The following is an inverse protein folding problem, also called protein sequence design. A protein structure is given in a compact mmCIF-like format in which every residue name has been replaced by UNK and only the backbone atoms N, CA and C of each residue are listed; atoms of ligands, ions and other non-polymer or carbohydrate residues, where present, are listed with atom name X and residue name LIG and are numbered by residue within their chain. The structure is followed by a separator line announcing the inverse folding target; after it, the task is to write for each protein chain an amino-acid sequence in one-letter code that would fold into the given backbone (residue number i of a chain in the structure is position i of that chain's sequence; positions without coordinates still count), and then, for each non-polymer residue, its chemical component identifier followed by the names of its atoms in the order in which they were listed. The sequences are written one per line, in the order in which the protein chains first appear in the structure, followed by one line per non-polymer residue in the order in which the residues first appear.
data_IF_787587242424
#
_entry.id   IF_787587242424
#
_cell.length_a   1.000
_cell.length_b   1.000
_cell.length_c   1.000
_cell.angle_alpha   90.00
_cell.angle_beta   90.00
_cell.angle_gamma   90.00
#
_symmetry.space_group_name_H-M   'P 1'
#
loop_
_entity.id
_entity.type
_entity.pdbx_description
1 polymer ?
#
# COMPACT_ATOMS: atom_id res chain seq x y z
N UNK A 1 5.49 2.42 -2.62
CA UNK A 1 6.99 1.52 -2.66
C UNK A 1 7.02 0.58 -1.83
N UNK A 2 7.93 0.16 -2.08
CA UNK A 2 8.80 -0.63 -0.82
C UNK A 2 10.05 0.46 -0.04
N UNK A 3 10.31 0.50 1.31
CA UNK A 3 11.44 1.09 1.73
C UNK A 3 12.67 0.10 1.70
N UNK A 4 13.46 0.81 1.70
CA UNK A 4 14.95 0.14 1.43
C UNK A 4 15.89 1.30 2.78
N UNK A 5 16.66 0.65 3.54
CA UNK A 5 17.82 1.03 3.68
C UNK A 5 19.37 0.64 3.09
N UNK A 6 19.95 1.36 1.97
CA UNK A 6 20.86 0.80 1.37
C UNK A 6 22.03 1.98 2.20
N UNK A 7 22.93 0.50 2.24
CA UNK A 7 24.42 1.14 3.31
C UNK A 7 25.51 0.96 2.07
N UNK A 8 26.30 2.13 1.35
CA UNK A 8 27.23 2.32 0.29
C UNK A 8 27.60 3.27 0.26
N UNK A 9 29.10 2.95 0.22
CA UNK A 9 30.39 4.26 0.23
C UNK A 9 30.97 4.90 -1.31
N UNK A 10 30.60 4.52 -1.87
CA UNK A 10 30.24 5.05 -3.42
C UNK A 10 31.92 4.77 -3.58
N UNK A 11 32.66 4.66 -2.87
CA UNK A 11 34.33 4.81 -3.11
C UNK A 11 34.82 6.08 -3.67
N UNK A 12 34.31 7.11 -3.41
CA UNK A 12 34.74 8.40 -4.55
C UNK A 12 36.06 8.92 -3.91
N UNK A 13 35.89 8.45 -2.80
CA UNK A 13 37.61 9.34 -2.50
C UNK A 13 39.14 8.19 -2.73
N UNK A 14 38.70 7.00 -2.96
CA UNK A 14 39.90 6.16 -3.69
C UNK A 14 39.98 5.75 -5.27
N UNK A 15 39.49 6.76 -6.47
CA UNK A 15 39.72 6.69 -7.16
C UNK A 15 39.58 7.90 -8.11
N UNK A 16 41.02 8.22 -8.71
CA UNK A 16 40.64 9.67 -9.70
C UNK A 16 38.89 9.20 -10.36
N UNK A 17 37.96 10.41 -10.08
CA UNK A 17 36.57 10.36 -10.57
C UNK A 17 36.57 10.22 -11.82
N UNK A 18 36.24 8.77 -11.95
CA UNK A 18 35.93 8.02 -13.42
C UNK A 18 34.43 8.83 -13.22
N UNK A 19 34.03 9.60 -14.24
CA UNK A 19 32.73 10.34 -14.62
C UNK A 19 31.45 9.26 -14.25
N UNK A 20 30.62 9.37 -13.60
CA UNK A 20 29.48 8.78 -13.00
C UNK A 20 29.33 7.62 -12.14
N UNK A 21 30.34 7.65 -11.17
CA UNK A 21 30.43 6.58 -10.26
C UNK A 21 28.94 6.22 -9.28
N UNK A 22 28.69 7.42 -8.99
CA UNK A 22 27.10 7.52 -8.08
C UNK A 22 25.95 6.66 -8.69
N UNK A 23 25.62 7.39 -9.93
CA UNK A 23 24.96 7.70 -10.99
C UNK A 23 24.54 5.90 -11.44
N UNK A 24 25.83 5.47 -12.03
CA UNK A 24 25.88 3.98 -12.82
C UNK A 24 26.01 3.29 -11.75
N UNK A 25 26.43 2.98 -10.39
CA UNK A 25 25.94 2.43 -8.79
C UNK A 25 24.32 2.13 -8.68
N UNK A 26 23.75 3.54 -8.21
CA UNK A 26 22.56 3.59 -8.08
C UNK A 26 21.58 2.94 -9.32
N UNK A 27 22.40 3.08 -10.66
CA UNK A 27 20.98 2.38 -11.68
C UNK A 27 22.08 0.80 -11.65
N UNK A 28 22.85 0.23 -11.20
CA UNK A 28 23.16 -1.33 -11.34
C UNK A 28 22.70 -1.62 -9.85
N UNK A 29 22.27 -0.84 -9.06
CA UNK A 29 21.36 -1.95 -8.18
C UNK A 29 19.64 -1.52 -8.21
N UNK A 30 19.01 -0.23 -8.00
CA UNK A 30 18.08 -0.06 -8.28
C UNK A 30 17.55 1.08 -9.71
N UNK A 31 18.10 0.12 -10.74
CA UNK A 31 17.80 1.17 -12.08
C UNK A 31 16.19 0.23 -12.37
N UNK A 32 16.05 -0.90 -12.09
CA UNK A 32 14.86 -1.53 -12.47
C UNK A 32 13.63 -1.38 -12.15
N UNK A 33 14.01 -0.26 -10.66
CA UNK A 33 12.78 0.39 -10.20
C UNK A 33 12.69 1.82 -10.01
N UNK A 34 13.77 2.27 -10.81
CA UNK A 34 13.63 4.04 -10.68
C UNK A 34 13.71 4.01 -12.12
N UNK A 35 12.96 5.41 -12.23
CA UNK A 35 12.93 5.43 -13.32
C UNK A 35 14.55 6.62 -14.00
N UNK A 36 14.99 5.79 -15.23
CA UNK A 36 16.58 6.36 -15.59
C UNK A 36 16.84 7.84 -16.24
N UNK A 37 15.23 7.82 -16.93
CA UNK A 37 15.26 9.51 -17.58
C UNK A 37 15.61 10.68 -16.25
N UNK A 38 14.53 10.28 -14.98
CA UNK A 38 14.72 10.95 -14.19
C UNK A 38 15.98 10.95 -13.18
N UNK A 39 16.60 9.72 -12.69
CA UNK A 39 17.90 9.94 -12.25
C UNK A 39 19.24 10.48 -13.07
N UNK A 40 19.23 10.09 -14.23
CA UNK A 40 20.03 10.68 -14.93
C UNK A 40 20.54 12.57 -14.98
N UNK A 41 18.88 13.12 -14.89
CA UNK A 41 18.93 14.42 -14.73
C UNK A 41 18.77 14.90 -13.62
N UNK A 42 18.04 14.58 -12.04
CA UNK A 42 18.79 14.77 -10.78
C UNK A 42 20.43 14.55 -10.51
N UNK A 43 20.91 13.70 -10.73
CA UNK A 43 22.49 12.97 -10.15
C UNK A 43 23.18 13.32 -11.19
N UNK A 44 23.21 14.29 -12.14
CA UNK A 44 24.40 15.04 -13.42
C UNK A 44 25.01 15.06 -12.58
N UNK A 45 25.17 16.06 -11.44
CA UNK A 45 26.82 16.60 -10.54
C UNK A 45 27.78 15.12 -10.22
N UNK A 46 27.31 13.83 -9.78
CA UNK A 46 27.36 13.19 -9.07
C UNK A 46 27.54 13.54 -7.92
N UNK A 47 26.54 13.97 -6.96
CA UNK A 47 26.74 14.43 -5.54
C UNK A 47 26.45 13.09 -4.44
N UNK A 48 27.18 12.88 -3.71
CA UNK A 48 26.40 12.05 -2.80
C UNK A 48 24.91 12.57 -1.67
N UNK A 49 25.18 13.50 -1.43
CA UNK A 49 24.05 14.15 -1.17
C UNK A 49 22.84 14.27 -2.13
N UNK A 50 22.93 14.49 -3.22
CA UNK A 50 21.85 14.76 -4.15
C UNK A 50 21.45 13.44 -4.14
N UNK A 51 22.19 12.54 -4.12
CA UNK A 51 21.69 10.85 -4.48
C UNK A 51 20.88 10.53 -3.08
N UNK A 52 21.07 11.09 -2.17
CA UNK A 52 20.45 10.75 -0.54
C UNK A 52 19.56 11.45 -0.95
N UNK A 53 19.02 12.76 -1.11
CA UNK A 53 17.92 13.57 -1.12
C UNK A 53 16.73 12.85 -1.96
N UNK A 54 17.40 12.76 -3.39
CA UNK A 54 16.81 12.00 -4.79
C UNK A 54 16.25 9.71 -3.89
N UNK A 55 16.64 9.46 -3.66
CA UNK A 55 16.36 7.93 -3.41
C UNK A 55 15.98 7.88 -2.29
N UNK A 56 15.74 9.17 -0.87
CA UNK A 56 14.76 9.59 0.06
C UNK A 56 13.28 9.46 -0.81
N UNK A 57 13.43 10.63 -1.58
CA UNK A 57 12.48 10.90 -2.29
C UNK A 57 11.26 9.83 -2.66
N UNK A 58 12.35 8.29 -2.73
CA UNK A 58 11.66 7.08 -3.85
C UNK A 58 12.01 6.47 -2.53
N UNK A 59 11.98 6.48 -1.02
CA UNK A 59 11.61 5.35 0.05
C UNK A 59 13.01 4.45 0.03
N UNK A 60 14.56 4.99 -0.72
CA UNK A 60 15.59 4.60 -0.46
C UNK A 60 16.25 5.18 0.49
N UNK A 61 16.23 5.13 2.05
CA UNK A 61 17.37 5.62 2.71
C UNK A 61 18.91 5.10 2.73
N UNK A 62 19.57 5.95 1.74
CA UNK A 62 20.99 6.03 1.87
C UNK A 62 22.08 6.28 3.36
N UNK A 63 22.83 5.61 4.05
CA UNK A 63 23.69 5.87 4.38
C UNK A 63 25.30 5.50 3.95
N UNK A 64 26.06 6.49 4.04
CA UNK A 64 27.48 6.53 3.33
C UNK A 64 28.80 5.76 4.37
N UNK A 65 27.97 5.64 5.60
CA UNK A 65 29.70 4.75 6.55
C UNK A 65 28.74 3.75 7.40
N UNK A 66 29.54 3.68 8.09
CA UNK A 66 29.40 1.94 8.65
C UNK A 66 28.14 3.28 10.17
N UNK A 67 28.67 4.14 10.82
CA UNK A 67 28.04 5.30 11.82
C UNK A 67 27.04 5.47 11.95
N UNK A 68 26.59 5.94 10.38
CA UNK A 68 24.93 6.55 10.17
C UNK A 68 24.50 5.12 9.79
N UNK A 69 24.64 4.27 9.46
CA UNK A 69 23.87 2.91 9.31
C UNK A 69 23.65 2.01 10.79
N UNK A 70 24.68 2.30 11.61
CA UNK A 70 24.71 1.91 12.77
C UNK A 70 23.64 2.58 13.64
N UNK A 71 23.52 4.04 13.72
CA UNK A 71 22.41 4.86 14.02
C UNK A 71 21.44 4.66 13.48
N UNK A 72 20.86 4.70 11.93
CA UNK A 72 19.78 4.34 11.83
C UNK A 72 19.20 2.98 12.20
N UNK A 73 19.85 1.85 12.13
CA UNK A 73 19.25 1.01 12.39
C UNK A 73 19.00 0.60 13.96
N UNK A 74 19.58 1.38 14.68
CA UNK A 74 19.34 1.16 16.40
C UNK A 74 18.31 2.68 16.95
N UNK A 75 17.65 3.19 16.01
CA UNK A 75 16.59 3.87 16.26
C UNK A 75 15.39 3.19 15.73
N UNK A 76 15.00 3.00 16.31
CA UNK A 76 13.27 2.16 16.42
C UNK A 76 12.43 2.76 15.48
N UNK A 77 12.26 4.25 15.45
CA UNK A 77 11.62 4.83 14.45
C UNK A 77 11.96 4.80 13.04
N UNK A 78 13.52 4.94 12.73
CA UNK A 78 13.90 4.80 11.36
C UNK A 78 13.69 3.77 11.20
N UNK A 79 14.44 2.53 11.91
CA UNK A 79 14.16 1.02 11.63
C UNK A 79 12.58 0.92 11.06
N UNK A 80 11.60 1.22 11.85
CA UNK A 80 10.34 1.08 10.96
C UNK A 80 9.72 2.14 10.05
N UNK A 81 10.39 2.91 9.30
CA UNK A 81 10.79 3.50 8.24
C UNK A 81 10.98 2.48 7.01
N UNK A 82 11.65 1.18 7.38
CA UNK A 82 12.04 -0.02 6.01
C UNK A 82 11.82 -1.08 6.07
N UNK A 83 11.49 -1.53 4.95
CA UNK A 83 10.77 -3.18 5.12
C UNK A 83 12.20 -4.03 4.00
N UNK A 84 13.06 -3.48 3.40
CA UNK A 84 14.35 -3.94 2.99
C UNK A 84 15.90 -3.63 3.05
N UNK A 85 16.88 -4.29 3.64
CA UNK A 85 18.33 -3.71 3.67
C UNK A 85 18.92 -3.87 2.39
N UNK A 86 19.90 -3.29 1.68
CA UNK A 86 21.14 -3.46 0.73
C UNK A 86 22.37 -2.98 1.39
N UNK A 87 22.98 -3.95 1.58
CA UNK A 87 24.63 -3.62 1.80
C UNK A 87 25.78 -4.02 1.04
N UNK A 88 26.40 -3.17 1.26
CA UNK A 88 27.94 -3.09 0.92
C UNK A 88 28.52 -4.05 1.97
N UNK A 89 29.80 -4.77 1.67
CA UNK A 89 30.76 -5.68 2.65
C UNK A 89 31.39 -4.81 2.91
N UNK A 90 32.22 -3.72 3.05
CA UNK A 90 32.98 -2.92 3.24
C UNK A 90 32.48 -1.62 3.06
N UNK A 91 32.91 -0.70 4.12
CA UNK A 91 32.43 0.67 4.32
C UNK A 91 33.65 1.55 5.68
N UNK A 92 33.52 3.11 4.61
CA UNK A 92 34.48 3.42 5.88
C UNK A 92 33.68 4.10 7.52
N UNK A 93 34.89 3.98 7.92
CA UNK A 93 34.36 4.51 9.33
C UNK A 93 34.86 6.24 9.17
N UNK A 94 34.20 7.19 9.41
CA UNK A 94 34.75 8.60 9.04
C UNK A 94 35.23 9.08 10.29
N UNK A 95 36.34 9.39 10.13
CA UNK A 95 36.87 10.31 10.79
C UNK A 95 37.12 11.62 11.88
N UNK A 96 36.27 11.26 13.24
CA UNK A 96 35.97 12.51 13.77
C UNK A 96 34.93 12.89 13.91
N UNK A 97 33.98 11.87 13.46
CA UNK A 97 32.38 11.77 13.77
C UNK A 97 32.37 11.61 15.12
N UNK A 98 31.11 12.32 15.54
CA UNK A 98 30.95 12.22 17.06
C UNK A 98 30.27 11.20 17.25
N UNK A 99 30.37 9.95 17.63
CA UNK A 99 29.52 8.52 18.22
C UNK A 99 29.01 8.90 19.46
N UNK A 100 27.52 9.36 19.40
CA UNK A 100 27.14 10.12 20.34
C UNK A 100 26.66 8.66 21.34
N UNK A 101 26.87 7.41 21.07
CA UNK A 101 26.33 6.29 21.26
C UNK A 101 26.90 5.12 21.85
N UNK A 102 28.03 5.33 21.29
CA UNK A 102 29.77 4.86 21.86
C UNK A 102 29.25 3.00 20.97
N UNK A 103 28.58 3.27 19.16
CA UNK A 103 28.27 2.01 18.48
C UNK A 103 30.21 1.81 18.07
N UNK A 104 30.77 2.30 17.51
CA UNK A 104 31.94 2.42 16.69
C UNK A 104 32.81 2.24 18.15
N UNK A 105 32.94 2.81 19.00
CA UNK A 105 34.01 2.71 19.83
C UNK A 105 33.99 0.85 20.41
N UNK A 106 32.80 0.28 20.72
CA UNK A 106 32.57 -1.00 21.03
C UNK A 106 33.20 -2.03 20.03
N UNK A 107 32.87 -1.65 18.65
CA UNK A 107 33.29 -2.68 17.89
C UNK A 107 34.72 -2.27 17.50
N UNK A 108 35.67 -1.33 17.18
CA UNK A 108 36.70 -1.22 17.49
C UNK A 108 37.90 -1.96 18.38
N UNK A 109 37.20 -2.14 19.80
CA UNK A 109 37.59 -2.40 20.73
C UNK A 109 37.85 -4.07 20.71
N UNK A 110 36.73 -4.60 19.69
CA UNK A 110 36.37 -6.16 19.61
C UNK A 110 37.32 -6.09 18.23
N UNK A 111 37.45 -5.28 17.66
CA UNK A 111 38.02 -5.53 16.33
C UNK A 111 39.04 -4.91 15.61
N UNK A 112 40.48 -4.95 16.48
CA UNK A 112 41.94 -4.39 15.59
C UNK A 112 42.28 -5.08 14.82
N UNK A 113 42.68 -4.49 14.07
CA UNK A 113 42.67 -3.05 13.40
C UNK A 113 41.68 -2.45 12.62
N UNK A 114 41.38 -1.26 12.73
CA UNK A 114 40.11 -0.56 11.89
C UNK A 114 40.23 -0.58 10.78
N UNK A 115 41.36 -0.56 9.64
CA UNK A 115 41.16 -1.51 8.76
C UNK A 115 40.56 -2.78 8.41
N UNK A 116 40.61 -3.86 9.34
CA UNK A 116 40.01 -4.79 9.57
C UNK A 116 38.23 -4.84 9.64
N UNK A 117 38.04 -4.02 10.72
CA UNK A 117 36.95 -3.43 10.68
C UNK A 117 36.12 -3.01 9.56
N UNK A 118 36.56 -2.35 8.85
CA UNK A 118 36.18 -1.84 7.66
C UNK A 118 35.32 -3.05 6.20
N UNK A 119 36.27 -3.81 6.50
CA UNK A 119 36.26 -5.14 5.84
C UNK A 119 34.68 -5.94 5.94
N UNK A 120 34.81 -5.85 7.26
CA UNK A 120 33.50 -6.55 7.48
C UNK A 120 32.90 -5.67 8.33
N UNK A 121 32.53 -4.64 7.55
CA UNK A 121 31.84 -3.54 8.26
C UNK A 121 30.35 -3.97 8.03
N UNK A 122 29.58 -4.86 6.51
CA UNK A 122 28.32 -5.18 6.54
C UNK A 122 27.92 -6.55 6.93
N UNK A 123 29.04 -7.09 7.55
CA UNK A 123 28.93 -8.06 8.66
C UNK A 123 28.37 -7.68 9.93
N UNK A 124 29.04 -6.54 10.40
CA UNK A 124 28.63 -6.18 11.71
C UNK A 124 27.34 -5.30 11.47
N UNK A 125 26.78 -4.72 10.36
CA UNK A 125 24.95 -4.38 10.40
C UNK A 125 24.52 -5.85 10.25
N UNK A 126 24.65 -6.72 9.30
CA UNK A 126 23.85 -7.89 9.27
C UNK A 126 24.16 -8.72 10.55
N UNK A 127 24.91 -8.20 11.61
CA UNK A 127 24.22 -9.28 12.77
C UNK A 127 23.97 -8.23 13.40
N UNK A 128 23.80 -7.38 13.78
CA UNK A 128 22.96 -6.47 14.60
C UNK A 128 21.64 -6.58 14.40
N UNK A 129 20.90 -6.28 13.02
CA UNK A 129 19.65 -6.57 12.41
C UNK A 129 19.08 -8.19 12.77
N UNK A 130 19.63 -8.55 12.49
CA UNK A 130 19.19 -10.44 12.83
C UNK A 130 19.23 -10.50 13.91
N UNK A 131 20.20 -10.62 14.99
CA UNK A 131 20.79 -11.03 16.32
C UNK A 131 19.73 -10.40 16.99
N UNK A 132 20.45 -9.09 17.36
CA UNK A 132 19.76 -8.14 18.53
C UNK A 132 18.49 -7.79 17.67
N UNK A 133 18.14 -7.08 16.57
CA UNK A 133 16.89 -6.21 16.21
C UNK A 133 16.06 -7.34 15.78
N UNK A 134 16.10 -8.53 15.28
CA UNK A 134 15.04 -9.29 14.71
C UNK A 134 14.85 -9.27 13.32
N UNK A 135 15.40 -8.88 13.03
CA UNK A 135 15.04 -8.30 11.34
C UNK A 135 15.32 -9.73 10.41
N UNK A 136 14.36 -9.59 9.41
CA UNK A 136 14.09 -10.58 8.43
C UNK A 136 15.34 -10.62 7.21
N UNK A 137 16.34 -12.04 7.83
CA UNK A 137 17.22 -12.42 7.33
C UNK A 137 16.92 -12.23 5.46
N UNK A 138 16.13 -12.36 5.45
CA UNK A 138 15.47 -12.74 3.83
C UNK A 138 15.29 -11.51 3.12
N UNK A 139 15.35 -10.21 3.71
CA UNK A 139 15.01 -9.06 3.78
C UNK A 139 16.21 -8.46 3.66
N UNK A 140 17.84 -8.83 3.72
CA UNK A 140 18.97 -8.28 3.47
C UNK A 140 19.81 -8.75 2.32
N UNK A 141 19.84 -8.04 1.08
CA UNK A 141 20.92 -8.23 0.27
C UNK A 141 22.12 -8.02 0.85
N UNK A 142 23.35 -8.61 0.49
CA UNK A 142 24.95 -8.12 0.15
C UNK A 142 24.63 -7.79 -1.61
N UNK A 143 25.60 -6.47 -1.63
CA UNK A 143 25.69 -6.31 -2.98
C UNK A 143 26.63 -5.15 -3.18
N UNK A 144 28.11 -6.02 -3.61
CA UNK A 144 29.63 -5.38 -3.42
C UNK A 144 30.10 -4.85 -4.92
N UNK A 145 30.67 -4.31 -4.82
CA UNK A 145 31.72 -4.42 -6.07
C UNK A 145 33.40 -5.52 -5.62
N UNK A 146 33.40 -5.48 -4.33
CA UNK A 146 34.71 -5.91 -3.71
C UNK A 146 34.49 -7.56 -3.83
N UNK A 147 34.59 -8.21 -4.96
CA UNK A 147 34.06 -9.81 -4.60
C UNK A 147 35.30 -10.00 -3.96
N UNK A 148 36.48 -9.94 -4.08
CA UNK A 148 37.63 -10.40 -3.30
C UNK A 148 37.67 -10.27 -1.51
N UNK A 149 36.60 -9.88 -1.27
CA UNK A 149 35.99 -9.60 0.46
C UNK A 149 35.20 -10.90 0.79
N UNK A 150 34.27 -11.52 -0.22
CA UNK A 150 33.37 -12.04 -0.12
C UNK A 150 34.33 -13.83 0.68
N UNK A 151 35.35 -14.11 0.26
CA UNK A 151 35.66 -15.57 0.93
C UNK A 151 35.95 -14.96 2.24
N UNK A 152 36.65 -14.10 2.89
CA UNK A 152 36.62 -13.44 3.89
C UNK A 152 35.19 -13.19 5.28
N UNK A 153 34.38 -12.61 4.47
CA UNK A 153 32.82 -12.89 4.68
C UNK A 153 32.49 -14.02 5.30
N UNK A 154 32.41 -15.10 4.45
CA UNK A 154 31.82 -16.06 4.28
C UNK A 154 32.67 -16.95 5.45
N UNK A 155 34.11 -16.70 5.47
CA UNK A 155 34.61 -17.47 6.28
C UNK A 155 34.19 -16.86 8.20
N UNK A 156 33.62 -15.09 8.30
CA UNK A 156 33.18 -15.01 9.57
C UNK A 156 31.89 -15.14 9.47
N UNK A 157 31.37 -15.60 8.72
CA UNK A 157 29.81 -16.35 9.07
C UNK A 157 29.95 -17.65 9.85
N UNK A 158 31.19 -18.37 9.08
CA UNK A 158 31.16 -19.72 9.14
C UNK A 158 31.85 -19.91 10.04
N UNK A 159 32.72 -19.16 11.04
CA UNK A 159 33.01 -19.42 11.90
C UNK A 159 32.76 -18.89 13.20
N UNK A 160 31.59 -18.14 13.28
CA UNK A 160 30.58 -17.47 14.26
C UNK A 160 29.26 -18.27 14.10
N UNK A 161 29.30 -19.42 13.17
CA UNK A 161 28.29 -20.54 12.85
C UNK A 161 26.40 -20.19 12.48
N UNK A 162 27.33 -18.61 12.32
CA UNK A 162 25.54 -17.76 10.97
C UNK A 162 25.61 -18.33 9.90
N UNK A 163 24.33 -18.45 9.84
CA UNK A 163 24.20 -18.50 8.19
C UNK A 163 23.78 -17.10 7.06
N UNK A 164 24.97 -17.00 6.41
CA UNK A 164 24.67 -16.00 5.29
C UNK A 164 23.29 -15.77 5.31
N UNK A 165 23.12 -14.75 4.60
CA UNK A 165 21.81 -14.36 4.02
C UNK A 165 21.21 -14.85 3.21
N UNK A 166 19.92 -15.42 2.91
CA UNK A 166 19.17 -15.71 1.46
C UNK A 166 19.61 -15.07 0.88
N UNK A 167 20.63 -15.57 -0.40
CA UNK A 167 20.65 -14.56 -1.84
C UNK A 167 19.65 -15.55 -2.69
N UNK A 168 18.93 -14.26 -3.63
CA UNK A 168 18.47 -14.83 -5.03
C UNK A 168 19.38 -16.02 -5.97
N UNK A 169 20.65 -16.09 -5.80
CA UNK A 169 21.43 -16.97 -6.57
C UNK A 169 21.77 -17.69 -5.36
N UNK A 170 21.67 -19.03 -5.36
CA UNK A 170 21.44 -20.40 -4.80
C UNK A 170 23.00 -20.84 -4.01
N UNK A 171 23.73 -20.22 -5.40
CA UNK A 171 25.40 -20.83 -6.09
C UNK A 171 26.52 -19.59 -4.45
N UNK A 172 25.38 -18.38 -4.52
CA UNK A 172 26.36 -17.33 -4.01
C UNK A 172 25.36 -16.17 -3.09
N UNK A 173 26.19 -16.40 -1.97
CA UNK A 173 25.49 -15.27 -0.96
C UNK A 173 25.37 -14.21 -1.08
N UNK A 174 26.50 -13.60 -1.58
CA UNK A 174 26.98 -12.06 -1.77
C UNK A 174 26.77 -11.56 -3.66
N UNK A 175 26.29 -10.72 -3.59
CA UNK A 175 25.83 -10.75 -5.38
C UNK A 175 26.85 -9.49 -5.39
N UNK A 176 27.63 -9.21 -6.85
CA UNK A 176 28.20 -8.53 -6.99
C UNK A 176 27.22 -7.38 -7.89
N UNK A 177 27.96 -5.97 -7.85
CA UNK A 177 26.41 -5.23 -8.64
C UNK A 177 26.16 -5.40 -9.89
N UNK A 178 26.99 -5.92 -10.60
CA UNK A 178 27.02 -6.41 -12.34
C UNK A 178 26.06 -7.36 -12.56
N UNK A 179 25.79 -8.46 -10.95
CA UNK A 179 24.59 -9.65 -11.21
C UNK A 179 23.35 -9.29 -11.14
N UNK A 180 22.86 -8.06 -12.36
CA UNK A 180 21.60 -7.34 -12.50
C UNK A 180 20.58 -7.91 -12.58
N UNK A 181 20.39 -9.30 -12.90
CA UNK A 181 19.77 -10.23 -13.13
C UNK A 181 19.18 -10.76 -11.60
N UNK A 182 20.16 -11.32 -10.82
CA UNK A 182 19.66 -11.55 -9.40
C UNK A 182 19.13 -10.56 -8.30
N UNK A 183 20.29 -9.43 -8.78
CA UNK A 183 19.29 -8.04 -7.86
C UNK A 183 18.04 -7.49 -8.46
N UNK A 184 17.89 -7.48 -9.36
CA UNK A 184 16.09 -7.55 -10.09
C UNK A 184 15.35 -8.28 -9.57
N UNK A 185 15.63 -9.36 -9.53
CA UNK A 185 14.86 -10.76 -8.96
C UNK A 185 14.63 -10.33 -7.70
N UNK A 186 15.51 -10.04 -6.95
CA UNK A 186 15.19 -9.62 -5.18
C UNK A 186 14.47 -8.20 -5.10
N UNK A 187 14.57 -7.41 -5.88
CA UNK A 187 14.05 -5.98 -6.03
C UNK A 187 12.28 -6.27 -6.37
N UNK A 188 12.34 -6.96 -7.27
CA UNK A 188 10.98 -7.92 -7.75
C UNK A 188 10.30 -8.42 -6.43
N UNK A 189 10.86 -9.54 -5.87
CA UNK A 189 10.23 -9.93 -4.77
C UNK A 189 10.30 -9.28 -3.56
N UNK A 190 10.61 -8.47 -3.68
CA UNK A 190 10.79 -7.05 -2.53
C UNK A 190 9.46 -6.26 -2.95
N UNK A 191 8.95 -6.31 -4.28
CA UNK A 191 7.74 -5.17 -4.83
C UNK A 191 6.61 -6.18 -4.69
N UNK A 192 6.50 -7.57 -4.02
CA UNK A 192 5.48 -7.95 -4.13
C UNK A 192 4.25 -7.17 -3.70
N UNK A 193 2.62 -7.66 -4.28
CA UNK A 193 2.09 -6.48 -3.57
C UNK A 193 1.32 -7.12 -1.92
N UNK A 194 2.23 -7.51 -1.10
CA UNK A 194 1.73 -7.75 0.30
C UNK A 194 2.63 -6.82 0.88
N UNK A 195 3.79 -6.09 0.21
CA UNK A 195 4.69 -5.39 0.90
C UNK A 195 4.65 -3.76 0.47
N UNK A 196 3.77 -3.74 -0.84
CA UNK A 196 2.67 -2.38 -1.79
C UNK A 196 2.03 -2.09 -0.62
N UNK A 197 0.99 -3.14 -0.27
CA UNK A 197 -0.19 -3.07 0.61
C UNK A 197 0.41 -2.71 2.11
N UNK A 198 1.54 -3.58 2.48
CA UNK A 198 1.86 -2.81 4.13
C UNK A 198 2.14 -1.56 4.36
N UNK A 199 2.92 -1.24 3.21
CA UNK A 199 3.70 0.05 3.80
C UNK A 199 2.53 1.07 3.13
N UNK A 200 1.73 1.32 2.37
CA UNK A 200 0.95 1.78 2.15
C UNK A 200 -0.39 2.07 2.77
N UNK A 201 -0.65 0.89 4.06
CA UNK A 201 -1.37 0.85 5.05
C UNK A 201 -0.21 1.66 6.15
N UNK A 202 0.90 1.67 6.05
CA UNK A 202 1.66 2.15 7.79
C UNK A 202 1.61 3.73 7.67
N UNK A 203 1.96 4.27 6.14
CA UNK A 203 1.89 5.56 5.95
C UNK A 203 0.58 6.18 5.90
N UNK A 204 -0.53 5.48 5.35
CA UNK A 204 -2.10 5.86 5.46
C UNK A 204 -2.29 6.34 6.88
N UNK A 205 -1.97 5.14 7.57
CA UNK A 205 -1.77 5.19 9.39
C UNK A 205 -1.22 6.30 10.44
N UNK A 206 0.09 7.04 9.51
CA UNK A 206 1.07 7.86 10.16
C UNK A 206 0.61 9.12 9.83
N UNK A 207 0.10 9.16 8.23
CA UNK A 207 -0.81 10.22 7.89
C UNK A 207 -1.50 10.62 8.78
N UNK A 208 -2.72 10.08 8.79
CA UNK A 208 -4.11 10.23 9.30
C UNK A 208 -4.07 10.72 10.79
N UNK A 209 -3.02 9.29 11.44
CA UNK A 209 -2.63 10.21 13.03
C UNK A 209 -2.44 11.40 13.71
N UNK A 210 -1.62 12.25 12.06
CA UNK A 210 -1.13 13.66 12.38
C UNK A 210 -2.38 14.83 11.87
N UNK A 211 -3.14 14.47 11.72
CA UNK A 211 -4.76 14.72 11.17
C UNK A 211 -5.03 15.64 12.40
N UNK A 212 -5.99 16.59 12.47
CA UNK A 212 -7.17 17.14 13.65
C UNK A 212 -8.31 16.61 13.91
N UNK A 213 -8.83 17.16 14.86
CA UNK A 213 -10.10 16.58 15.23
C UNK A 213 -11.44 16.57 14.27
N UNK A 214 -10.85 18.14 13.16
CA UNK A 214 -12.24 19.14 12.33
C UNK A 214 -12.38 17.53 11.09
N UNK A 215 -10.93 16.81 11.36
CA UNK A 215 -11.28 16.48 10.24
C UNK A 215 -11.82 15.12 10.19
N UNK A 216 -12.37 14.48 11.77
CA UNK A 216 -12.90 13.35 11.54
C UNK A 216 -14.39 13.67 11.46
N UNK A 217 -14.93 12.91 10.59
CA UNK A 217 -16.42 13.19 10.23
C UNK A 217 -17.05 11.51 10.53
N UNK A 218 -16.36 10.34 10.99
CA UNK A 218 -16.62 9.55 11.30
C UNK A 218 -18.14 9.59 12.43
N UNK A 219 -17.64 10.59 13.15
CA UNK A 219 -18.75 10.94 14.36
C UNK A 219 -20.23 11.06 13.97
N UNK A 220 -20.25 11.57 12.61
CA UNK A 220 -21.55 11.68 12.23
C UNK A 220 -22.28 10.39 11.94
N UNK A 221 -21.43 9.37 11.68
CA UNK A 221 -22.20 7.92 11.51
C UNK A 221 -22.56 7.12 12.81
N UNK A 222 -22.29 7.78 14.00
CA UNK A 222 -22.27 7.26 14.66
C UNK A 222 -23.85 7.62 15.72
N UNK A 223 -24.74 6.39 15.89
CA UNK A 223 -26.48 6.70 16.58
C UNK A 223 -26.47 7.15 18.01
N UNK A 224 -26.92 8.45 18.41
CA UNK A 224 -27.33 9.38 19.19
C UNK A 224 -27.76 8.65 20.75
N UNK A 225 -28.79 7.16 20.14
CA UNK A 225 -28.95 6.26 21.14
C UNK A 225 -27.47 5.66 21.65
N UNK A 226 -26.93 5.84 21.41
CA UNK A 226 -25.22 4.63 21.07
C UNK A 226 -24.16 5.79 22.73
N UNK A 227 -24.25 4.86 23.68
CA UNK A 227 -23.19 5.77 24.71
C UNK A 227 -22.12 6.10 24.14
N UNK A 228 -21.61 5.17 23.00
CA UNK A 228 -19.76 5.29 22.87
C UNK A 228 -19.58 6.42 22.12
N UNK A 229 -19.12 7.16 22.87
CA UNK A 229 -18.36 8.51 22.41
C UNK A 229 -17.23 7.98 21.59
N UNK A 230 -16.91 8.04 20.04
CA UNK A 230 -16.00 8.11 19.85
C UNK A 230 -14.65 9.19 19.56
N UNK A 231 -13.84 8.90 20.50
CA UNK A 231 -13.03 10.30 20.36
C UNK A 231 -11.83 10.30 19.68
N UNK A 232 -10.99 11.15 19.31
CA UNK A 232 -9.76 11.20 18.19
C UNK A 232 -9.27 10.10 19.13
N UNK A 233 -8.44 10.06 20.19
CA UNK A 233 -7.77 9.36 20.57
C UNK A 233 -8.18 7.87 20.53
N UNK A 234 -9.34 7.47 20.86
CA UNK A 234 -9.83 6.24 20.18
C UNK A 234 -9.38 5.80 18.54
N UNK A 235 -9.52 7.15 17.94
CA UNK A 235 -9.23 6.53 16.32
C UNK A 235 -7.32 6.59 16.54
N UNK A 236 -6.83 7.05 16.89
CA UNK A 236 -5.44 7.00 17.21
C UNK A 236 -4.62 5.74 17.06
N UNK A 237 -5.46 5.08 18.42
CA UNK A 237 -5.11 4.12 19.19
C UNK A 237 -5.54 2.47 17.97
N UNK A 238 -6.93 3.04 17.28
CA UNK A 238 -7.49 1.70 16.05
C UNK A 238 -6.55 2.40 14.78
N UNK A 239 -5.70 3.51 14.37
CA UNK A 239 -4.87 3.53 13.34
C UNK A 239 -3.54 2.82 13.65
N UNK A 240 -3.15 2.88 15.14
CA UNK A 240 -1.68 2.33 15.49
C UNK A 240 -2.16 0.58 15.67
N UNK A 241 -3.07 0.49 15.63
CA UNK A 241 -3.24 -1.15 15.41
C UNK A 241 -3.29 -1.33 13.81
N UNK A 242 -3.60 -0.69 13.10
CA UNK A 242 -3.96 -1.04 11.65
C UNK A 242 -2.71 -1.14 11.35
N UNK A 243 -1.87 0.19 11.63
CA UNK A 243 -0.47 0.15 10.88
C UNK A 243 0.75 -0.90 11.27
N UNK A 244 0.13 -1.82 12.67
CA UNK A 244 1.08 -2.72 13.20
C UNK A 244 0.83 -4.20 12.61
N UNK A 245 -0.57 -4.12 12.10
CA UNK A 245 -1.30 -5.29 12.02
C UNK A 245 -0.61 -6.25 10.92
N UNK A 246 -0.03 -5.92 9.66
CA UNK A 246 0.36 -6.60 8.83
C UNK A 246 2.42 -7.05 9.36
N UNK A 247 2.43 -8.24 9.70
CA UNK A 247 3.90 -7.87 10.40
C UNK A 247 5.15 -7.81 9.01
N UNK A 248 6.65 -7.63 9.52
CA UNK A 248 7.43 -7.60 8.22
C UNK A 248 7.36 -8.71 7.29
N UNK A 249 7.59 -9.58 8.17
CA UNK A 249 7.73 -10.66 7.15
C UNK A 249 6.05 -11.33 6.33
N UNK A 250 6.47 -11.59 5.75
CA UNK A 250 4.91 -12.08 4.47
C UNK A 250 4.48 -13.29 5.21
N UNK A 251 3.61 -13.42 5.70
CA UNK A 251 2.73 -14.60 6.33
C UNK A 251 2.50 -15.68 5.46
N UNK A 252 2.48 -17.05 5.41
CA UNK A 252 2.19 -18.18 5.06
C UNK A 252 0.85 -18.01 4.28
N UNK A 253 -0.08 -18.06 4.85
CA UNK A 253 -1.49 -18.00 5.24
C UNK A 253 -1.73 -16.53 4.88
N UNK A 254 -1.91 -15.27 4.09
CA UNK A 254 -2.01 -14.44 3.57
C UNK A 254 -3.16 -14.34 3.59
N UNK A 255 -4.33 -14.66 3.53
CA UNK A 255 -5.67 -14.78 3.46
C UNK A 255 -6.64 -14.83 4.80
N UNK A 256 -5.93 -15.65 5.54
CA UNK A 256 -6.39 -15.22 6.85
C UNK A 256 -6.19 -14.27 7.37
N UNK A 257 -4.74 -13.59 7.11
CA UNK A 257 -4.41 -12.44 7.55
C UNK A 257 -4.88 -11.12 7.23
N UNK A 258 -5.56 -11.58 6.14
CA UNK A 258 -6.34 -10.16 5.38
C UNK A 258 -7.55 -10.23 5.65
N UNK A 259 -8.46 -11.52 5.92
CA UNK A 259 -9.37 -11.66 6.43
C UNK A 259 -9.54 -10.87 8.10
N UNK A 260 -8.57 -11.01 8.81
CA UNK A 260 -8.48 -10.44 10.30
C UNK A 260 -8.10 -9.17 10.56
N UNK A 261 -7.21 -9.17 9.11
CA UNK A 261 -6.73 -7.67 8.95
C UNK A 261 -8.73 -6.29 8.86
N UNK A 262 -9.54 -6.67 7.45
CA UNK A 262 -10.55 -6.17 6.99
C UNK A 262 -11.85 -6.59 8.23
N UNK A 263 -11.63 -7.36 8.99
CA UNK A 263 -11.85 -7.88 9.92
C UNK A 263 -12.08 -6.71 11.24
N UNK A 264 -11.23 -6.04 11.45
CA UNK A 264 -10.27 -5.35 13.04
C UNK A 264 -11.16 -3.72 11.80
N UNK A 265 -10.31 -3.73 10.67
CA UNK A 265 -10.39 -2.39 9.84
C UNK A 265 -12.27 -1.99 9.62
N UNK A 266 -13.01 -2.94 9.45
CA UNK A 266 -14.59 -2.80 9.36
C UNK A 266 -14.76 -3.19 10.86
N UNK A 267 -14.39 -3.14 11.91
CA UNK A 267 -15.41 -2.75 13.15
C UNK A 267 -15.84 -1.89 13.92
N UNK A 268 -15.39 -0.51 13.65
CA UNK A 268 -16.26 0.74 14.09
C UNK A 268 -17.30 1.12 13.78
N UNK A 269 -17.42 0.04 12.18
CA UNK A 269 -18.78 0.16 11.36
C UNK A 269 -19.57 -0.35 11.85
N UNK A 270 -19.49 -1.02 13.13
CA UNK A 270 -20.62 -1.47 14.26
C UNK A 270 -21.53 -0.84 14.69
N UNK A 271 -21.22 -0.05 15.11
CA UNK A 271 -22.11 1.35 15.96
C UNK A 271 -22.42 2.23 15.10
N UNK A 272 -21.60 2.07 13.58
CA UNK A 272 -22.32 3.26 12.64
C UNK A 272 -23.45 2.73 11.76
N UNK A 273 -24.48 4.05 11.65
CA UNK A 273 -25.31 3.81 10.41
C UNK A 273 -24.85 4.97 9.27
N UNK A 274 -25.04 4.78 7.71
CA UNK A 274 -24.97 5.18 7.03
C UNK A 274 -25.43 5.82 6.49
N UNK A 275 -25.43 7.65 6.50
CA UNK A 275 -26.48 8.32 6.05
C UNK A 275 -25.84 9.23 4.92
N UNK A 276 -26.37 10.19 4.63
CA UNK A 276 -26.39 10.80 3.38
C UNK A 276 -26.14 12.25 4.03
N UNK A 277 -25.24 12.91 3.99
CA UNK A 277 -24.47 14.22 4.60
C UNK A 277 -24.32 15.05 3.13
N UNK A 278 -25.05 16.37 3.97
CA UNK A 278 -25.16 17.42 2.57
C UNK A 278 -24.80 17.29 1.46
N UNK A 279 -25.72 16.01 0.91
CA UNK A 279 -25.57 15.64 -0.58
C UNK A 279 -24.51 15.07 -1.07
N UNK A 280 -23.26 14.41 -0.64
CA UNK A 280 -22.24 14.14 -0.76
C UNK A 280 -22.66 12.50 -1.03
N UNK A 281 -22.93 12.20 -2.00
CA UNK A 281 -23.15 10.90 -2.35
C UNK A 281 -22.03 9.67 -2.54
N UNK A 282 -20.94 10.01 -2.59
CA UNK A 282 -19.65 9.57 -2.72
C UNK A 282 -18.89 8.70 -1.14
N UNK A 283 -19.38 10.21 -0.16
CA UNK A 283 -19.41 9.76 1.37
C UNK A 283 -20.27 8.19 2.11
N UNK A 284 -21.52 8.91 1.26
CA UNK A 284 -22.61 7.52 1.70
C UNK A 284 -22.47 6.07 0.94
N UNK A 285 -21.65 6.27 -0.30
CA UNK A 285 -21.37 4.96 -0.93
C UNK A 285 -20.25 4.36 -0.19
N UNK A 286 -19.44 5.04 0.25
CA UNK A 286 -18.08 4.30 1.26
C UNK A 286 -18.62 3.89 2.26
N UNK A 287 -19.66 4.89 2.86
CA UNK A 287 -20.22 4.10 4.36
C UNK A 287 -20.80 3.19 4.29
N UNK A 288 -21.63 3.00 2.92
CA UNK A 288 -22.34 1.96 3.10
C UNK A 288 -21.26 0.43 2.84
N UNK A 289 -20.31 0.56 1.88
CA UNK A 289 -19.36 -0.36 1.51
C UNK A 289 -18.52 -0.69 2.81
N UNK A 290 -18.10 -0.38 3.80
CA UNK A 290 -17.81 -0.81 4.87
C UNK A 290 -18.85 -0.81 5.89
N UNK A 291 -19.97 -0.47 6.08
CA UNK A 291 -21.27 -1.39 7.18
C UNK A 291 -21.39 -2.49 6.56
N UNK A 292 -21.69 -2.60 4.81
CA UNK A 292 -21.88 -4.36 4.10
C UNK A 292 -20.55 -5.01 4.90
N UNK A 293 -19.52 -4.45 4.43
CA UNK A 293 -18.43 -5.85 4.43
C UNK A 293 -18.58 -5.76 6.16
N UNK A 294 -18.71 -4.99 7.41
CA UNK A 294 -18.98 -5.49 8.59
C UNK A 294 -20.10 -6.34 8.86
N UNK A 295 -20.54 -6.77 8.72
CA UNK A 295 -22.11 -7.17 8.31
C UNK A 295 -21.86 -8.60 7.76
N UNK A 296 -20.86 -8.67 6.81
CA UNK A 296 -20.39 -9.75 6.03
C UNK A 296 -20.01 -10.46 6.44
N UNK A 297 -18.61 -9.65 7.65
CA UNK A 297 -17.71 -10.73 8.13
C UNK A 297 -18.10 -11.69 9.28
N UNK A 298 -18.97 -11.02 10.31
CA UNK A 298 -19.85 -11.81 10.97
C UNK A 298 -20.63 -13.04 10.52
N UNK A 299 -20.78 -13.26 9.26
CA UNK A 299 -22.07 -14.32 8.81
C UNK A 299 -21.89 -14.85 7.77
N UNK A 300 -19.84 -15.00 7.14
CA UNK A 300 -20.02 -15.24 5.76
C UNK A 300 -18.56 -15.81 5.39
N UNK A 301 -18.69 -16.40 4.29
CA UNK A 301 -17.34 -16.76 3.97
C UNK A 301 -17.07 -16.14 2.70
N UNK A 302 -17.37 -14.72 2.77
CA UNK A 302 -17.46 -13.82 1.29
C UNK A 302 -15.83 -13.05 1.51
N UNK A 303 -15.17 -13.22 2.36
CA UNK A 303 -14.02 -12.61 2.85
C UNK A 303 -12.77 -13.45 2.83
N UNK A 304 -13.08 -14.71 2.86
CA UNK A 304 -11.98 -16.44 2.71
C UNK A 304 -10.95 -16.16 1.28
N UNK A 305 -11.36 -15.52 0.40
CA UNK A 305 -10.29 -15.51 -0.69
C UNK A 305 -9.75 -13.74 -1.23
N UNK A 306 -9.26 -13.08 0.38
CA UNK A 306 -8.75 -11.45 -0.51
C UNK A 306 -7.78 -11.65 -0.83
N UNK A 307 -7.48 -10.64 -1.90
CA UNK A 307 -6.52 -10.23 -2.48
C UNK A 307 -5.76 -9.21 -1.69
N UNK A 308 -4.32 -8.16 -1.89
CA UNK A 308 -4.17 -7.67 -1.68
C UNK A 308 -4.66 -6.10 -2.01
N UNK A 309 -5.64 -6.29 -3.47
CA UNK A 309 -6.22 -5.20 -4.22
C UNK A 309 -7.27 -5.36 -3.16
N UNK A 310 -8.21 -6.25 -2.75
CA UNK A 310 -9.31 -6.26 -2.46
C UNK A 310 -9.16 -5.41 -1.31
N UNK A 311 -8.02 -5.51 -0.23
CA UNK A 311 -7.62 -4.90 1.68
C UNK A 311 -7.33 -3.60 1.05
N UNK A 312 -6.72 -3.08 0.01
CA UNK A 312 -6.31 -1.75 -0.43
C UNK A 312 -7.42 -1.09 -0.48
N UNK A 313 -8.47 -1.43 -0.93
CA UNK A 313 -9.88 -0.79 -1.72
C UNK A 313 -10.34 -0.52 -0.54
N UNK A 314 -10.71 -1.59 0.48
CA UNK A 314 -11.70 -1.61 1.99
C UNK A 314 -10.55 -0.61 2.94
N UNK A 315 -9.21 -0.50 2.74
CA UNK A 315 -8.83 0.26 3.82
C UNK A 315 -8.72 2.02 3.02
N UNK A 316 -8.64 2.04 1.96
CA UNK A 316 -9.00 3.58 1.60
C UNK A 316 -10.53 4.16 1.73
N UNK A 317 -11.32 3.33 0.84
CA UNK A 317 -12.58 3.51 1.20
C UNK A 317 -13.11 4.09 2.49
N UNK A 318 -12.37 2.78 3.91
CA UNK A 318 -12.46 3.41 5.19
C UNK A 318 -12.21 4.82 5.33
N UNK A 319 -10.30 4.67 5.29
CA UNK A 319 -9.88 6.06 5.51
C UNK A 319 -10.64 7.03 4.64
N UNK A 320 -11.38 7.41 3.52
CA UNK A 320 -12.23 8.36 3.18
C UNK A 320 -13.52 8.63 3.97
N UNK A 321 -14.27 7.34 4.19
CA UNK A 321 -14.92 7.35 4.98
C UNK A 321 -15.21 8.15 6.59
N UNK A 322 -13.98 7.92 7.19
CA UNK A 322 -13.58 8.43 8.59
C UNK A 322 -13.15 9.40 8.56
N UNK A 323 -12.76 9.89 7.43
CA UNK A 323 -11.70 11.34 7.28
C UNK A 323 -12.15 12.13 6.21
N UNK A 324 -12.46 13.53 6.53
CA UNK A 324 -12.30 14.47 5.23
C UNK A 324 -11.52 14.67 5.09
N UNK A 325 -11.22 14.35 3.64
CA UNK A 325 -9.63 14.41 3.18
C UNK A 325 -9.01 15.18 1.50
N UNK A 326 -10.29 15.82 1.54
CA UNK A 326 -10.57 16.89 0.44
C UNK A 326 -10.60 16.06 -1.43
N UNK A 327 -10.39 16.96 -2.29
CA UNK A 327 -10.55 15.85 -3.96
C UNK A 327 -9.09 14.86 -3.55
N UNK A 328 -8.22 15.54 -3.23
CA UNK A 328 -6.28 15.38 -3.71
C UNK A 328 -6.34 13.94 -3.24
N UNK A 329 -5.81 13.35 -4.50
CA UNK A 329 -5.25 11.87 -4.30
C UNK A 329 -3.72 12.07 -3.21
N UNK A 330 -3.56 11.22 -2.01
CA UNK A 330 -2.64 11.34 -1.38
C UNK A 330 -1.82 10.32 -1.85
N UNK A 331 -0.77 10.50 -1.51
CA UNK A 331 0.67 9.69 -1.31
C UNK A 331 0.36 8.25 -0.92
N UNK A 332 -0.18 7.85 -0.05
CA UNK A 332 -0.39 6.65 0.32
C UNK A 332 -1.35 5.50 -0.23
N UNK A 333 -2.78 6.61 -0.83
CA UNK A 333 -3.60 6.02 -1.46
C UNK A 333 -2.93 5.62 -2.80
N UNK A 334 -2.25 6.43 -3.66
CA UNK A 334 -2.01 6.49 -5.32
C UNK A 334 -0.70 5.09 -4.84
N UNK A 335 0.11 4.82 -3.69
CA UNK A 335 0.65 3.71 -3.64
C UNK A 335 -0.15 2.47 -3.48
N UNK A 336 -1.43 2.57 -2.49
CA UNK A 336 -2.26 1.54 -2.41
C UNK A 336 -3.09 1.13 -3.88
N UNK A 337 -3.29 2.29 -4.63
CA UNK A 337 -4.04 1.89 -6.24
C UNK A 337 -2.54 1.20 -7.07
N UNK A 338 -2.01 1.36 -6.88
CA UNK A 338 -0.74 0.82 -7.66
C UNK A 338 -0.97 -0.93 -7.69
N UNK A 339 -2.32 -1.24 -6.97
CA UNK A 339 -1.93 -2.73 -6.57
C UNK A 339 -3.31 -3.20 -7.41
N UNK A 340 -3.80 -2.30 -8.51
CA UNK A 340 -4.32 -2.67 -9.17
C UNK A 340 -3.86 -2.98 -10.52
N UNK A 341 -4.44 -4.13 -11.54
CA UNK A 341 -3.47 -4.56 -12.44
C UNK A 341 -3.98 -4.36 -13.58
N UNK A 342 -5.42 -4.31 -14.03
CA UNK A 342 -6.21 -4.17 -15.07
C UNK A 342 -6.59 -2.66 -15.34
N UNK A 343 -5.80 -1.29 -14.68
CA UNK A 343 -6.58 -0.38 -14.51
C UNK A 343 -6.51 0.63 -16.16
N UNK A 344 -7.48 1.07 -16.63
CA UNK A 344 -8.09 1.57 -17.71
C UNK A 344 -7.45 3.14 -17.53
N UNK A 345 -7.32 3.39 -19.36
CA UNK A 345 -6.79 4.76 -19.37
C UNK A 345 -7.35 6.10 -18.88
N UNK A 346 -6.70 6.84 -18.70
CA UNK A 346 -7.61 8.29 -18.75
C UNK A 346 -8.56 8.63 -19.26
N UNK A 347 -8.03 8.40 -21.06
CA UNK A 347 -9.34 9.22 -21.80
C UNK A 347 -10.37 7.75 -21.86
N UNK A 348 -9.76 6.50 -21.74
CA UNK A 348 -11.07 5.49 -21.84
C UNK A 348 -12.14 5.57 -20.50
N UNK A 349 -11.39 5.93 -19.78
CA UNK A 349 -12.41 6.65 -18.42
C UNK A 349 -13.53 7.49 -18.55
N UNK A 350 -12.80 8.75 -18.70
CA UNK A 350 -13.36 9.90 -19.69
C UNK A 350 -14.53 9.99 -20.34
N UNK A 351 -13.98 8.79 -21.72
CA UNK A 351 -15.14 8.43 -22.41
C UNK A 351 -16.23 7.43 -21.89
N UNK A 352 -16.00 6.65 -20.92
CA UNK A 352 -16.66 6.14 -20.26
C UNK A 352 -17.90 6.87 -19.32
N UNK A 353 -17.32 7.83 -18.28
CA UNK A 353 -17.97 8.75 -17.59
C UNK A 353 -19.17 9.49 -18.52
N UNK A 354 -18.42 10.23 -19.47
CA UNK A 354 -19.50 10.99 -20.69
C UNK A 354 -19.72 12.44 -19.61
N UNK A 355 -20.40 13.05 -20.64
CA UNK A 355 -20.50 14.53 -20.01
C UNK A 355 -21.68 14.83 -19.64
N UNK A 356 -22.73 13.80 -19.74
CA UNK A 356 -24.35 13.63 -18.89
C UNK A 356 -24.47 11.83 -19.07
N UNK A 357 -26.39 12.25 -18.66
CA UNK A 357 -27.14 11.18 -18.59
C UNK A 357 -26.65 9.68 -20.16
N UNK A 358 -26.79 10.90 -20.83
CA UNK A 358 -26.90 10.10 -22.65
C UNK A 358 -26.19 9.74 -23.10
N UNK A 359 -24.30 9.93 -23.02
CA UNK A 359 -23.67 9.47 -22.91
C UNK A 359 -22.41 8.70 -22.67
N UNK A 360 -22.99 8.38 -21.12
CA UNK A 360 -22.56 7.94 -20.20
C UNK A 360 -22.66 6.00 -20.22
N UNK A 361 -21.42 5.41 -20.81
CA UNK A 361 -20.88 4.28 -20.66
C UNK A 361 -20.80 3.05 -19.59
N UNK A 362 -21.23 3.50 -18.66
CA UNK A 362 -21.01 2.45 -17.41
C UNK A 362 -22.26 1.66 -17.47
N UNK A 363 -22.05 0.10 -17.28
CA UNK A 363 -23.08 -0.49 -17.39
C UNK A 363 -24.31 -0.55 -16.38
N UNK A 364 -24.38 -0.05 -16.00
CA UNK A 364 -25.24 0.03 -14.61
C UNK A 364 -26.49 -0.64 -14.66
N UNK A 365 -27.32 -0.42 -15.64
CA UNK A 365 -28.68 -0.97 -15.83
C UNK A 365 -28.27 -2.62 -16.11
N UNK A 366 -27.21 -3.24 -17.12
CA UNK A 366 -27.19 -4.60 -17.19
C UNK A 366 -26.54 -5.23 -15.90
N UNK A 367 -25.31 -4.81 -14.93
CA UNK A 367 -24.98 -5.16 -13.88
C UNK A 367 -26.29 -5.00 -12.91
N UNK A 368 -27.09 -4.04 -12.78
CA UNK A 368 -28.09 -4.64 -11.85
C UNK A 368 -29.42 -5.24 -12.25
N UNK A 369 -29.41 -5.74 -13.74
CA UNK A 369 -30.41 -6.62 -14.01
C UNK A 369 -29.98 -7.91 -13.24
N UNK A 370 -28.26 -8.31 -13.93
CA UNK A 370 -27.74 -9.69 -13.43
C UNK A 370 -27.96 -9.65 -11.80
N UNK A 371 -28.14 -8.81 -10.85
CA UNK A 371 -28.35 -8.62 -9.56
C UNK A 371 -29.71 -9.25 -9.19
N UNK A 372 -30.94 -8.91 -9.78
CA UNK A 372 -32.07 -8.69 -10.00
C UNK A 372 -32.19 -10.22 -10.15
N UNK A 373 -31.89 -10.52 -10.97
CA UNK A 373 -31.62 -12.06 -11.81
C UNK A 373 -31.58 -13.33 -10.52
N UNK A 374 -30.06 -12.93 -10.00
CA UNK A 374 -29.51 -13.81 -9.24
C UNK A 374 -30.53 -13.74 -7.59
N UNK A 375 -30.99 -12.60 -7.46
CA UNK A 375 -31.72 -12.35 -6.21
C UNK A 375 -33.61 -13.45 -6.19
N UNK A 376 -33.91 -13.11 -7.61
CA UNK A 376 -35.49 -13.59 -8.04
C UNK A 376 -36.59 -12.58 -7.99
N UNK A 377 -36.01 -11.43 -7.80
CA UNK A 377 -36.77 -9.99 -7.43
C UNK A 377 -36.66 -8.99 -8.50
N UNK A 378 -36.93 -10.16 -9.89
CA UNK A 378 -36.91 -9.27 -11.02
C UNK A 378 -38.17 -7.86 -11.54
N UNK A 379 -39.27 -7.47 -10.26
CA UNK A 379 -39.89 -6.84 -10.37
C UNK A 379 -40.18 -5.49 -9.17
N UNK A 380 -39.31 -5.41 -8.86
CA UNK A 380 -39.23 -4.78 -7.90
C UNK A 380 -37.53 -3.40 -7.89
N UNK A 381 -38.43 -2.44 -7.91
CA UNK A 381 -37.38 -1.26 -7.51
C UNK A 381 -36.98 -0.82 -6.32
N UNK A 382 -35.47 -1.63 -6.04
CA UNK A 382 -34.50 -1.63 -4.85
C UNK A 382 -33.24 -1.36 -4.72
N UNK A 383 -32.66 -1.02 -3.82
CA UNK A 383 -31.22 -0.04 -4.01
C UNK A 383 -30.42 -1.28 -4.14
N UNK A 384 -29.16 -1.49 -4.86
CA UNK A 384 -28.41 -1.92 -5.25
C UNK A 384 -28.07 -2.91 -4.05
N UNK A 385 -27.64 -1.93 -3.38
CA UNK A 385 -26.74 -3.11 -1.77
C UNK A 385 -27.86 -3.27 -0.98
N UNK A 386 -29.28 -2.75 -1.38
CA UNK A 386 -29.68 -3.60 -0.32
C UNK A 386 -30.60 -4.88 -0.59
N UNK A 387 -30.61 -5.02 -2.43
CA UNK A 387 -30.51 -6.08 -3.53
C UNK A 387 -29.29 -7.18 -2.77
N UNK A 388 -27.96 -6.69 -2.73
CA UNK A 388 -26.89 -7.41 -2.84
C UNK A 388 -26.63 -7.59 -1.27
N UNK A 389 -26.99 -6.94 0.00
CA UNK A 389 -27.44 -7.62 0.97
C UNK A 389 -28.19 -8.80 1.13
N UNK A 390 -29.59 -8.86 0.85
CA UNK A 390 -30.60 -9.45 0.40
C UNK A 390 -29.98 -10.93 -0.12
N UNK A 391 -29.06 -10.95 -1.15
CA UNK A 391 -28.40 -11.75 -1.97
C UNK A 391 -27.89 -12.82 -0.62
N UNK A 392 -27.05 -11.76 -0.21
CA UNK A 392 -25.58 -12.78 0.85
C UNK A 392 -26.47 -13.22 2.24
N UNK A 393 -27.19 -12.48 2.54
CA UNK A 393 -28.23 -13.05 3.12
C UNK A 393 -28.93 -14.54 3.32
N UNK A 394 -29.69 -14.56 2.07
CA UNK A 394 -30.12 -15.69 1.46
C UNK A 394 -29.28 -16.92 1.36
N UNK A 395 -29.02 -17.52 2.85
CA UNK A 395 -28.11 -18.79 2.23
C UNK A 395 -28.57 -20.11 1.64
N UNK A 396 -29.15 -20.11 0.96
CA UNK A 396 -29.77 -21.29 0.23
C UNK A 396 -29.64 -21.27 -1.53
N UNK A 397 -28.85 -19.95 -1.71
CA UNK A 397 -28.04 -20.04 -3.22
C UNK A 397 -26.46 -19.99 -2.76
N UNK A 398 -26.23 -21.08 -3.32
CA UNK A 398 -24.50 -20.93 -3.17
C UNK A 398 -23.79 -19.41 -4.21
N UNK A 399 -24.19 -18.52 -3.21
CA UNK A 399 -23.55 -17.31 -3.99
C UNK A 399 -22.23 -17.30 -3.84
N UNK A 400 -21.05 -17.15 -4.81
CA UNK A 400 -20.00 -16.94 -4.90
C UNK A 400 -19.35 -15.50 -4.21
N UNK A 401 -17.75 -16.07 -3.46
CA UNK A 401 -17.66 -14.84 -2.61
C UNK A 401 -16.98 -13.65 -3.26
N UNK A 402 -16.59 -14.65 -4.39
CA UNK A 402 -15.98 -13.27 -6.18
C UNK A 402 -17.47 -12.41 -6.40
N UNK A 403 -18.70 -12.70 -6.50
CA UNK A 403 -19.63 -12.07 -7.19
C UNK A 403 -19.93 -11.14 -5.95
N UNK A 404 -19.99 -11.42 -4.56
CA UNK A 404 -20.07 -10.62 -3.61
C UNK A 404 -19.09 -9.19 -3.06
N UNK A 405 -17.73 -9.94 -3.35
CA UNK A 405 -17.14 -9.03 -3.64
C UNK A 405 -17.18 -7.96 -4.77
N UNK A 406 -17.10 -8.64 -5.76
CA UNK A 406 -17.61 -7.70 -7.01
C UNK A 406 -18.45 -6.90 -6.42
N UNK A 407 -19.64 -7.30 -5.94
CA UNK A 407 -20.87 -5.95 -5.74
C UNK A 407 -20.38 -4.97 -4.55
N UNK A 408 -19.20 -5.52 -3.36
CA UNK A 408 -18.89 -4.05 -2.68
C UNK A 408 -18.35 -3.36 -3.94
N UNK A 409 -17.33 -3.72 -4.83
CA UNK A 409 -16.73 -2.02 -6.13
C UNK A 409 -18.01 -1.66 -6.47
N UNK A 410 -19.34 -2.04 -7.24
CA UNK A 410 -20.26 -2.16 -8.01
C UNK A 410 -21.02 -0.95 -6.66
N UNK A 411 -21.18 -1.26 -5.69
CA UNK A 411 -22.07 -0.49 -4.75
C UNK A 411 -21.42 1.11 -4.37
N UNK A 412 -20.32 1.28 -4.76
CA UNK A 412 -19.74 2.91 -5.14
C UNK A 412 -20.40 3.24 -6.02
N UNK A 413 -20.45 2.39 -7.74
CA UNK A 413 -20.98 3.27 -8.72
C UNK A 413 -22.64 3.30 -8.59
N UNK A 414 -23.07 2.08 -8.15
CA UNK A 414 -24.47 2.11 -7.91
C UNK A 414 -25.16 3.58 -6.72
N UNK A 415 -24.19 3.75 -5.82
CA UNK A 415 -24.63 4.78 -4.65
C UNK A 415 -24.41 6.45 -5.17
N UNK A 416 -23.16 6.42 -5.67
CA UNK A 416 -23.04 7.31 -6.23
C UNK A 416 -24.21 7.94 -7.74
N UNK A 417 -24.13 7.16 -8.30
CA UNK A 417 -25.26 7.02 -9.77
C UNK A 417 -26.59 6.78 -9.04
N UNK A 418 -27.19 7.37 -8.42
CA UNK A 418 -28.73 6.74 -7.45
C UNK A 418 -29.58 6.82 -8.27
N UNK A 419 -30.24 5.50 -8.40
CA UNK A 419 -31.02 4.97 -9.25
C UNK A 419 -32.86 5.85 -8.64
N UNK A 420 -33.26 5.90 -9.78
CA UNK A 420 -34.50 7.04 -9.93
C UNK A 420 -35.69 6.01 -10.71
N UNK A 421 -36.86 6.02 -10.20
CA UNK A 421 -38.38 5.66 -10.98
C UNK A 421 -38.55 6.60 -11.65
N UNK A 422 -38.86 6.55 -13.40
CA UNK A 422 -39.27 7.36 -13.98
C UNK A 422 -40.73 7.35 -13.53
N UNK A 423 -41.88 8.02 -13.32
CA UNK A 423 -43.34 8.31 -13.24
C UNK A 423 -43.47 9.42 -13.81
N UNK A 424 -44.80 9.37 -14.88
CA UNK A 424 -45.30 10.10 -16.03
C UNK A 424 -46.20 11.13 -15.13
N UNK A 425 -45.92 12.31 -15.26
CA UNK A 425 -46.72 13.59 -14.39
C UNK A 425 -48.10 13.28 -14.87
N UNK A 426 -48.37 12.95 -16.21
CA UNK A 426 -49.82 13.20 -16.38
C UNK A 426 -50.75 11.85 -16.24
N UNK A 427 -51.83 12.58 -15.60
CA UNK A 427 -52.54 11.25 -14.73
C UNK A 427 -53.28 10.12 -15.11
N UNK A 428 -53.60 10.58 -16.85
CA UNK A 428 -53.99 9.82 -17.54
C UNK A 428 -53.04 8.36 -18.36
N UNK A 429 -51.70 9.06 -18.22
CA UNK A 429 -51.06 8.66 -18.40
C UNK A 429 -50.33 7.57 -17.28
N UNK A 430 -50.75 7.60 -16.20
CA UNK A 430 -50.48 6.95 -15.11
C UNK A 430 -51.30 6.05 -15.35
N UNK A 431 -52.60 6.06 -15.51
CA UNK A 431 -53.16 4.67 -15.23
C UNK A 431 -53.07 3.69 -16.55
N UNK A 432 -52.41 3.86 -17.70
CA UNK A 432 -52.14 3.26 -18.36
C UNK A 432 -50.52 2.27 -18.33
N UNK A 433 -49.90 2.76 -17.14
CA UNK A 433 -48.72 3.12 -16.95
C UNK A 433 -48.65 1.30 -16.09
N UNK A 434 -47.80 0.32 -16.93
CA UNK A 434 -47.77 -0.71 -16.70
C UNK A 434 -46.83 -1.09 -16.28
N UNK A 435 -45.15 -0.90 -16.26
CA UNK A 435 -43.89 -0.87 -15.57
C UNK A 435 -43.19 0.36 -15.14
N UNK A 436 -42.42 0.29 -14.21
CA UNK A 436 -41.71 1.59 -13.58
C UNK A 436 -40.62 1.46 -14.38
N UNK A 437 -39.74 2.59 -15.02
CA UNK A 437 -38.47 2.67 -15.44
C UNK A 437 -37.60 3.23 -14.71
N UNK A 438 -36.85 2.29 -14.11
CA UNK A 438 -35.56 2.64 -13.06
C UNK A 438 -34.57 2.99 -14.42
N UNK A 439 -34.01 4.04 -13.44
CA UNK A 439 -32.92 4.83 -13.94
C UNK A 439 -31.69 4.84 -13.36
N UNK A 440 -30.55 5.27 -13.68
CA UNK A 440 -29.17 5.84 -12.93
C UNK A 440 -28.94 7.11 -13.25
N UNK A 441 -28.68 8.01 -12.10
CA UNK A 441 -28.59 9.45 -12.27
C UNK A 441 -27.37 9.60 -12.74
N UNK A 442 -27.03 10.92 -12.98
CA UNK A 442 -25.29 11.03 -13.81
C UNK A 442 -24.69 11.11 -12.19
N UNK A 443 -23.58 10.86 -12.04
CA UNK A 443 -22.43 11.39 -11.31
C UNK A 443 -21.58 11.93 -12.10
N UNK A 444 -21.33 13.00 -11.67
CA UNK A 444 -19.76 13.43 -12.06
C UNK A 444 -18.78 12.88 -11.17
N UNK A 445 -17.12 12.13 -11.78
CA UNK A 445 -16.29 11.70 -10.88
C UNK A 445 -15.30 12.47 -11.29
N UNK A 446 -15.76 13.91 -11.69
CA UNK A 446 -14.55 15.00 -12.02
C UNK A 446 -13.40 14.56 -13.03
N UNK A 447 -13.44 15.15 -13.62
CA UNK A 447 -11.91 15.25 -15.15
C UNK A 447 -10.81 15.58 -14.81
N UNK A 448 -10.61 15.80 -13.68
CA UNK A 448 -9.35 16.41 -12.98
C UNK A 448 -7.75 15.44 -13.25
N UNK A 449 -7.24 15.79 -13.61
CA UNK A 449 -5.93 14.28 -13.01
C UNK A 449 -5.70 14.84 -11.67
N UNK A 450 -5.21 13.69 -10.87
CA UNK A 450 -5.03 13.66 -9.67
C UNK A 450 -6.19 13.81 -8.64
N UNK A 451 -7.42 13.90 -9.15
CA UNK A 451 -8.76 14.13 -8.32
C UNK A 451 -8.72 12.45 -7.89
N UNK A 452 -8.72 12.49 -6.36
CA UNK A 452 -8.97 11.37 -5.63
C UNK A 452 -9.84 10.26 -6.30
N UNK A 453 -11.32 10.75 -6.39
CA UNK A 453 -12.58 10.22 -7.29
C UNK A 453 -12.33 9.61 -8.65
N UNK A 454 -11.92 10.17 -9.42
CA UNK A 454 -11.39 9.84 -10.61
C UNK A 454 -10.95 8.49 -10.79
N UNK A 455 -9.49 8.80 -10.01
CA UNK A 455 -8.27 8.09 -9.73
C UNK A 455 -8.84 6.84 -9.50
N UNK A 456 -9.71 6.58 -8.13
CA UNK A 456 -10.59 5.69 -7.62
C UNK A 456 -11.24 4.84 -8.73
N UNK A 457 -11.85 5.35 -9.43
CA UNK A 457 -13.33 4.86 -10.60
C UNK A 457 -12.05 4.62 -11.58
N UNK A 458 -11.18 5.10 -12.28
CA UNK A 458 -10.83 4.54 -12.88
C UNK A 458 -9.94 3.02 -12.40
N UNK A 459 -9.37 3.19 -11.43
CA UNK A 459 -8.68 1.40 -10.82
C UNK A 459 -9.64 0.89 -10.53
N UNK A 460 -10.94 0.80 -9.90
CA UNK A 460 -12.01 0.11 -9.96
C UNK A 460 -12.97 -0.38 -10.90
N UNK A 461 -12.70 0.54 -11.90
CA UNK A 461 -13.40 0.11 -13.11
C UNK A 461 -13.61 -1.61 -13.70
N UNK A 462 -12.17 -1.95 -14.04
CA UNK A 462 -12.38 -2.90 -14.46
C UNK A 462 -12.57 -4.70 -13.35
N UNK A 463 -12.69 -4.30 -12.10
CA UNK A 463 -12.93 -5.19 -11.14
C UNK A 463 -14.51 -5.29 -10.57
N UNK A 464 -15.10 -3.51 -11.26
CA UNK A 464 -16.72 -3.50 -10.71
C UNK A 464 -17.30 -4.23 -12.22
N UNK A 465 -16.69 -4.22 -13.77
CA UNK A 465 -17.51 -4.90 -14.37
C UNK A 465 -16.97 -5.66 -15.50
N UNK A 466 -15.70 -5.82 -15.73
CA UNK A 466 -14.98 -7.20 -16.20
C UNK A 466 -15.33 -8.56 -15.95
#
# INVERSE_FOLDING_TARGET
MTHFLWVEDFNVSETKRSENIVSSTVSSVFGSILNNAELSARLAEEDENDAQDFLEEKGIFLKLNLLEALEFINDPKELAKIDFVVLDVDMPLENGQRDNNNYLFSLIERCPPEDALRKIAGYHIYTELVIELGFPKSHILFCSNHASYFEELKSKFSSANIKPPISPNPNEPFLRKEDKEFINQWLDNAHVDYFVLRRGIIEGCKYLKSLSEEKLQFKEFIKKDDDKKIELEDIRDYLGVLENFLPLCKPSDKTARYKLFVRTLAHEWEAAEPKQLNGQKELYALSWIMKMSRNWLAHGKVFEQLTAQDVAYLFIVNMRAMFDLGSDLLPYERNLLSLFTDVISVQEMQDKIGKGVQDRKIPLVEHYAVLLKKTGNTWQAINFHDALNNLQKNKNKVTESEFLIKGLYQTFWFLTSSGSVFIPFDEEKIKGFTRLQYQFNYFDYHYQKQDYLFELARHIYSRSFS
#
